data_IF_917848090296
#
_entry.id   IF_917848090296
#
_cell.length_a   1.000
_cell.length_b   1.000
_cell.length_c   1.000
_cell.angle_alpha   90.00
_cell.angle_beta   90.00
_cell.angle_gamma   90.00
#
_symmetry.space_group_name_H-M   'P 1'
#
loop_
_entity.id
_entity.type
_entity.pdbx_description
1 polymer ?
#
# COMPACT_ATOMS: atom_id res chain seq x y z
N UNK A 1 61.34 32.82 58.01
CA UNK A 1 60.00 31.87 58.18
C UNK A 1 59.34 32.19 57.04
N UNK A 2 59.22 31.00 55.77
CA UNK A 2 58.76 31.61 54.69
C UNK A 2 57.38 30.33 54.29
N UNK A 3 56.34 30.85 54.14
CA UNK A 3 54.97 29.98 53.90
C UNK A 3 54.85 30.09 52.85
N UNK A 4 54.62 28.84 52.17
CA UNK A 4 54.73 27.83 51.16
C UNK A 4 53.29 27.65 51.18
N UNK A 5 52.26 28.57 50.01
CA UNK A 5 51.27 28.30 49.47
C UNK A 5 51.09 27.21 48.50
N UNK A 6 50.27 25.91 48.76
CA UNK A 6 50.12 24.67 47.82
C UNK A 6 48.92 25.52 47.32
N UNK A 7 49.14 25.46 45.94
CA UNK A 7 47.57 25.71 45.07
C UNK A 7 47.12 24.42 44.73
N UNK A 8 45.62 24.11 45.09
CA UNK A 8 45.43 22.93 44.42
C UNK A 8 44.85 22.93 42.78
N UNK A 9 45.04 22.00 42.41
CA UNK A 9 44.60 22.13 40.39
C UNK A 9 43.28 21.39 40.76
N UNK A 10 42.27 21.60 40.76
CA UNK A 10 41.20 21.19 40.52
C UNK A 10 40.85 20.08 38.74
N UNK A 11 41.37 18.90 38.85
CA UNK A 11 41.09 18.48 36.91
C UNK A 11 39.23 18.72 37.12
N UNK A 12 38.79 19.03 36.05
CA UNK A 12 37.54 18.88 35.66
C UNK A 12 37.55 17.71 34.46
N UNK A 13 37.00 16.25 35.06
CA UNK A 13 36.56 15.39 33.96
C UNK A 13 35.23 15.37 33.44
N UNK A 14 35.42 16.18 32.41
CA UNK A 14 34.45 16.50 31.46
C UNK A 14 33.95 14.87 30.75
N UNK A 15 32.56 14.75 31.41
CA UNK A 15 31.95 13.83 30.71
C UNK A 15 31.81 13.38 29.16
N UNK A 16 32.32 13.06 27.98
CA UNK A 16 32.01 12.90 26.58
C UNK A 16 31.02 12.28 26.61
N UNK A 17 29.55 12.44 26.13
CA UNK A 17 28.55 11.61 26.06
C UNK A 17 28.74 11.61 24.92
N UNK A 18 29.04 9.88 24.21
CA UNK A 18 28.54 10.06 22.93
C UNK A 18 26.70 10.02 22.12
N UNK A 19 27.23 10.93 21.42
CA UNK A 19 25.66 11.19 20.88
C UNK A 19 25.74 10.09 20.34
N UNK A 20 24.86 9.12 20.29
CA UNK A 20 24.19 8.09 19.01
C UNK A 20 23.32 8.92 18.46
N UNK A 21 24.17 8.55 17.03
CA UNK A 21 23.73 9.31 15.86
C UNK A 21 22.49 8.11 15.83
N UNK A 22 21.51 8.47 15.53
CA UNK A 22 20.52 7.56 14.85
C UNK A 22 20.66 7.40 13.34
N UNK A 23 20.97 6.08 13.25
CA UNK A 23 20.92 5.55 12.02
C UNK A 23 19.67 5.76 11.63
N UNK A 24 19.70 6.70 10.21
CA UNK A 24 18.77 7.37 9.20
C UNK A 24 18.55 5.45 8.55
N UNK A 25 17.33 4.74 8.83
CA UNK A 25 16.71 3.70 7.87
C UNK A 25 16.82 4.32 6.67
N UNK A 26 17.43 3.89 5.41
CA UNK A 26 17.79 4.02 4.20
C UNK A 26 15.94 3.37 3.42
N UNK A 27 15.33 4.29 3.13
CA UNK A 27 14.06 3.69 2.48
C UNK A 27 12.61 4.42 2.57
N UNK A 28 13.08 5.41 3.39
CA UNK A 28 11.51 6.40 3.52
C UNK A 28 11.38 7.64 2.60
N UNK A 29 11.09 7.13 1.44
CA UNK A 29 10.99 8.47 1.07
C UNK A 29 9.87 10.19 1.00
N UNK A 30 10.64 11.01 1.82
CA UNK A 30 9.58 11.44 2.61
C UNK A 30 8.56 12.77 1.82
N UNK A 31 8.28 11.91 0.86
CA UNK A 31 6.82 12.23 -0.48
C UNK A 31 5.45 11.90 1.01
N UNK A 32 4.81 13.20 0.60
CA UNK A 32 3.71 12.89 1.36
C UNK A 32 2.88 11.67 0.87
N UNK A 33 2.29 10.90 1.58
CA UNK A 33 1.28 10.04 1.11
C UNK A 33 0.21 10.45 0.41
N UNK A 34 -0.72 9.75 -0.39
CA UNK A 34 -1.83 10.26 -0.62
C UNK A 34 -3.01 10.64 0.39
N UNK A 35 -3.68 11.70 0.04
CA UNK A 35 -4.35 12.05 1.21
C UNK A 35 -5.20 11.20 1.58
N UNK A 36 -5.37 11.03 2.57
CA UNK A 36 -6.80 10.00 3.36
C UNK A 36 -8.00 10.08 2.75
N UNK A 37 -8.90 8.85 2.54
CA UNK A 37 -10.16 9.05 2.17
C UNK A 37 -11.00 9.85 3.13
N UNK A 38 -11.83 10.32 2.92
CA UNK A 38 -13.13 11.53 3.76
C UNK A 38 -13.80 11.10 4.05
N UNK A 39 -14.16 9.59 3.62
CA UNK A 39 -15.64 8.52 3.47
C UNK A 39 -15.51 7.40 3.25
N UNK A 40 -15.76 6.24 3.83
CA UNK A 40 -16.19 5.10 3.22
C UNK A 40 -16.00 5.02 1.83
N UNK A 41 -14.71 4.34 1.39
CA UNK A 41 -15.43 4.46 -0.20
C UNK A 41 -15.82 2.81 -0.80
N UNK A 42 -16.78 3.07 -2.04
CA UNK A 42 -17.09 1.80 -2.66
C UNK A 42 -16.56 1.22 -3.39
N UNK A 43 -16.49 0.01 -3.65
CA UNK A 43 -15.34 -0.35 -4.47
C UNK A 43 -16.38 -1.12 -5.64
N UNK A 44 -16.30 -1.18 -6.80
CA UNK A 44 -16.93 -1.99 -7.78
C UNK A 44 -15.65 -2.32 -8.87
N UNK A 45 -16.17 -3.88 -8.84
CA UNK A 45 -15.40 -4.46 -9.72
C UNK A 45 -16.07 -4.30 -10.97
N UNK A 46 -15.10 -4.16 -12.11
CA UNK A 46 -15.56 -4.02 -13.36
C UNK A 46 -15.18 -5.28 -14.28
N UNK A 47 -15.40 -6.18 -14.70
CA UNK A 47 -15.39 -7.29 -15.51
C UNK A 47 -16.73 -7.81 -16.12
N UNK A 48 -16.62 -8.95 -16.90
CA UNK A 48 -17.67 -10.40 -17.25
C UNK A 48 -17.97 -10.90 -16.38
N UNK A 49 -19.35 -11.29 -15.82
CA UNK A 49 -20.27 -12.21 -15.02
C UNK A 49 -19.18 -13.60 -14.69
N UNK A 50 -19.04 -14.29 -13.68
CA UNK A 50 -18.35 -15.34 -13.30
C UNK A 50 -16.79 -15.50 -13.27
N UNK A 51 -16.20 -14.43 -12.75
CA UNK A 51 -15.06 -14.82 -12.77
C UNK A 51 -14.16 -14.35 -11.15
N UNK A 52 -13.76 -15.65 -10.75
CA UNK A 52 -13.08 -16.26 -9.97
C UNK A 52 -12.85 -15.07 -8.97
N UNK A 53 -12.05 -14.30 -9.64
CA UNK A 53 -11.29 -12.96 -9.01
C UNK A 53 -12.47 -12.06 -8.33
N UNK A 54 -13.26 -12.25 -8.77
CA UNK A 54 -14.16 -11.18 -7.80
C UNK A 54 -14.27 -11.66 -6.39
N UNK A 55 -14.76 -12.91 -6.20
CA UNK A 55 -14.33 -13.60 -4.77
C UNK A 55 -13.09 -12.80 -4.08
N UNK A 56 -11.90 -13.35 -4.68
CA UNK A 56 -10.77 -12.80 -4.25
C UNK A 56 -10.23 -11.28 -4.17
N UNK A 57 -11.30 -10.75 -4.18
CA UNK A 57 -12.00 -9.25 -4.12
C UNK A 57 -12.34 -9.16 -2.91
N UNK A 58 -13.35 -9.34 -3.19
CA UNK A 58 -13.97 -9.58 -1.34
C UNK A 58 -13.72 -10.30 -0.55
N UNK A 59 -12.70 -11.04 -0.32
CA UNK A 59 -12.06 -11.78 0.76
C UNK A 59 -10.68 -10.73 1.17
N UNK A 60 -9.99 -10.13 -0.38
CA UNK A 60 -8.95 -9.20 0.18
C UNK A 60 -9.87 -7.90 1.09
N UNK A 61 -10.90 -7.18 0.91
CA UNK A 61 -11.85 -6.62 1.17
C UNK A 61 -12.11 -6.47 2.83
N UNK A 62 -12.36 -8.40 2.60
CA UNK A 62 -12.56 -8.63 4.10
C UNK A 62 -11.44 -8.87 5.05
N UNK A 63 -10.27 -9.36 4.66
CA UNK A 63 -9.08 -8.82 5.30
C UNK A 63 -8.97 -7.41 5.83
N UNK A 64 -8.96 -6.53 5.04
CA UNK A 64 -8.50 -5.07 4.97
C UNK A 64 -9.40 -4.55 6.05
N UNK A 65 -10.83 -4.94 6.24
CA UNK A 65 -11.55 -4.41 6.94
C UNK A 65 -11.52 -5.15 8.55
N UNK A 66 -10.95 -6.11 8.77
CA UNK A 66 -11.01 -7.11 9.88
C UNK A 66 -9.30 -6.21 10.42
N UNK A 67 -8.14 -6.44 9.52
CA UNK A 67 -7.05 -5.64 9.97
C UNK A 67 -7.22 -4.32 10.65
N UNK A 68 -8.43 -2.96 9.82
CA UNK A 68 -8.78 -2.02 10.44
C UNK A 68 -9.07 -2.55 11.91
N UNK A 69 -10.33 -2.70 12.40
CA UNK A 69 -10.34 -3.39 12.99
C UNK A 69 -9.44 -3.84 14.27
N UNK A 70 -8.17 -4.69 14.02
CA UNK A 70 -7.45 -5.23 14.82
C UNK A 70 -6.81 -4.16 15.36
N UNK A 71 -6.07 -3.05 14.31
CA UNK A 71 -4.96 -1.73 14.54
C UNK A 71 -6.17 -0.73 15.36
N UNK A 72 -7.61 -0.82 15.94
CA UNK A 72 -8.10 0.59 16.27
C UNK A 72 -8.76 1.54 15.59
N UNK A 73 -8.83 1.42 13.93
CA UNK A 73 -9.04 2.87 13.20
C UNK A 73 -11.03 2.15 13.01
N UNK A 74 -11.36 3.72 12.92
CA UNK A 74 -13.05 3.31 12.18
C UNK A 74 -13.09 3.22 10.46
N UNK A 75 -11.60 3.64 10.02
CA UNK A 75 -11.95 3.40 8.73
C UNK A 75 -12.29 2.28 8.03
N UNK A 76 -12.90 1.77 7.22
CA UNK A 76 -13.23 0.82 6.28
C UNK A 76 -13.57 0.42 4.95
N UNK A 77 -12.96 0.03 4.43
CA UNK A 77 -13.60 -0.21 2.61
C UNK A 77 -14.92 -0.79 2.71
N UNK A 78 -15.89 0.01 2.08
CA UNK A 78 -16.77 -0.29 1.77
C UNK A 78 -17.34 -1.40 0.79
N UNK A 79 -18.95 -1.76 0.58
CA UNK A 79 -19.35 -2.66 -0.09
C UNK A 79 -18.58 -2.99 -1.52
N UNK A 80 -18.74 -4.25 -1.71
CA UNK A 80 -17.85 -4.67 -3.21
C UNK A 80 -19.33 -4.91 -4.18
N UNK A 81 -19.80 -3.66 -5.38
CA UNK A 81 -20.27 -4.24 -6.35
C UNK A 81 -19.92 -4.69 -7.19
N UNK A 82 -20.49 -4.23 -8.15
CA UNK A 82 -19.68 -5.19 -9.75
C UNK A 82 -20.96 -4.16 -10.84
N UNK A 83 -19.47 -4.05 -12.05
CA UNK A 83 -20.19 -3.57 -13.31
C UNK A 83 -20.03 -4.21 -14.43
N UNK A 84 -21.09 -4.98 -14.95
CA UNK A 84 -20.40 -5.11 -16.45
C UNK A 84 -19.81 -4.55 -17.44
N UNK A 85 -18.34 -5.20 -17.25
CA UNK A 85 -17.74 -4.26 -19.14
C UNK A 85 -16.40 -4.69 -18.59
N UNK A 86 -14.83 -3.19 -19.48
CA UNK A 86 -13.95 -3.57 -19.07
C UNK A 86 -13.30 -2.63 -19.91
N UNK A 87 -12.12 -2.65 -19.07
CA UNK A 87 -10.94 -1.56 -19.51
C UNK A 87 -10.25 -2.27 -20.36
N UNK A 88 -9.74 -1.42 -21.78
CA UNK A 88 -8.79 -2.01 -22.80
C UNK A 88 -7.35 -2.67 -22.08
N UNK A 89 -7.01 -3.81 -22.28
CA UNK A 89 -5.69 -4.42 -21.45
C UNK A 89 -4.56 -3.19 -21.88
N UNK A 90 -4.68 -2.62 -23.00
CA UNK A 90 -3.50 -1.67 -23.83
C UNK A 90 -3.62 -0.83 -23.17
N UNK A 91 -4.50 -0.05 -22.44
CA UNK A 91 -5.04 1.32 -21.68
C UNK A 91 -3.99 1.05 -20.22
N UNK A 92 -4.44 -0.43 -19.71
CA UNK A 92 -3.70 -0.70 -19.04
C UNK A 92 -2.66 -1.11 -18.33
N UNK A 93 -2.28 -0.98 -19.63
CA UNK A 93 -1.02 -1.42 -19.60
C UNK A 93 0.13 -0.42 -19.83
N UNK A 94 -0.30 0.58 -20.69
CA UNK A 94 -0.07 2.03 -20.87
C UNK A 94 0.42 2.96 -19.33
N UNK A 95 -0.86 2.67 -18.55
CA UNK A 95 -0.84 3.22 -17.30
C UNK A 95 -0.13 2.35 -16.45
N UNK A 96 -0.24 0.82 -16.14
CA UNK A 96 1.25 0.35 -15.45
C UNK A 96 2.72 0.60 -15.97
N UNK A 97 2.96 0.86 -17.30
CA UNK A 97 4.61 1.17 -17.76
C UNK A 97 4.69 2.54 -17.76
N UNK A 98 3.76 3.28 -17.09
CA UNK A 98 3.97 4.46 -16.69
C UNK A 98 4.25 4.77 -14.68
N UNK A 99 3.54 3.73 -14.15
CA UNK A 99 3.81 3.86 -13.02
C UNK A 99 5.24 3.32 -12.58
N UNK A 100 5.44 2.11 -13.44
CA UNK A 100 6.76 1.70 -13.35
C UNK A 100 8.20 2.69 -13.43
N UNK A 101 7.35 3.76 -14.69
CA UNK A 101 8.84 4.13 -15.24
C UNK A 101 9.12 5.60 -14.07
N UNK A 102 8.32 5.45 -12.54
CA UNK A 102 8.45 6.30 -11.77
C UNK A 102 7.85 7.77 -12.14
N UNK A 103 7.17 7.95 -13.44
CA UNK A 103 6.60 9.23 -13.88
C UNK A 103 5.53 9.74 -12.48
N UNK A 104 5.75 10.76 -12.24
CA UNK A 104 4.92 11.63 -11.29
C UNK A 104 3.26 11.57 -11.15
N UNK A 105 2.29 11.25 -12.19
CA UNK A 105 1.56 11.28 -12.29
C UNK A 105 1.02 10.77 -13.70
N UNK A 106 0.64 9.20 -14.16
CA UNK A 106 0.43 8.61 -15.37
C UNK A 106 -0.97 9.45 -16.40
N UNK A 107 -0.70 10.27 -17.72
CA UNK A 107 -1.94 10.17 -17.99
C UNK A 107 -2.91 8.67 -18.12
N UNK A 108 -3.88 9.04 -17.67
CA UNK A 108 -4.94 7.77 -17.22
C UNK A 108 -5.76 8.30 -18.86
N UNK A 109 -6.02 7.11 -19.62
CA UNK A 109 -6.54 7.07 -20.76
C UNK A 109 -7.41 7.07 -20.31
N UNK A 110 -8.13 6.14 -19.30
CA UNK A 110 -9.68 5.96 -18.70
C UNK A 110 -10.45 7.04 -18.50
N UNK A 111 -11.33 7.13 -18.68
CA UNK A 111 -12.86 8.41 -17.79
C UNK A 111 -12.76 7.60 -16.84
N UNK A 112 -12.12 7.25 -15.19
CA UNK A 112 -12.28 6.95 -14.31
C UNK A 112 -13.51 7.59 -13.92
N UNK A 113 -13.51 9.14 -14.06
CA UNK A 113 -14.54 9.42 -13.41
C UNK A 113 -16.26 8.81 -13.56
N UNK A 114 -16.12 8.01 -14.69
CA UNK A 114 -17.98 8.09 -15.07
C UNK A 114 -17.87 6.53 -14.81
N UNK A 115 -16.95 6.00 -13.81
CA UNK A 115 -17.03 4.74 -13.34
C UNK A 115 -17.75 4.59 -12.39
N UNK A 116 -18.82 3.34 -11.78
CA UNK A 116 -18.91 3.73 -10.71
C UNK A 116 -18.17 3.16 -9.70
N UNK A 117 -18.62 3.62 -8.45
CA UNK A 117 -17.65 3.02 -7.04
C UNK A 117 -16.27 4.29 -6.82
N UNK A 118 -15.85 4.63 -6.05
CA UNK A 118 -14.88 5.22 -5.66
C UNK A 118 -13.24 4.39 -5.72
N UNK A 119 -13.29 3.31 -5.14
CA UNK A 119 -12.46 2.12 -6.10
C UNK A 119 -12.79 1.21 -7.02
N UNK A 120 -12.02 1.64 -7.93
CA UNK A 120 -12.19 0.99 -9.59
C UNK A 120 -11.86 -0.02 -9.54
N UNK A 121 -11.79 -1.74 -9.66
CA UNK A 121 -11.22 -2.74 -9.64
C UNK A 121 -11.47 -3.15 -10.73
N UNK A 122 -10.40 -3.33 -12.16
CA UNK A 122 -10.32 -3.45 -13.12
C UNK A 122 -9.95 -5.29 -13.30
N UNK A 123 -10.65 -5.95 -13.78
CA UNK A 123 -10.30 -7.44 -13.98
C UNK A 123 -9.88 -7.31 -15.58
N UNK A 124 -8.48 -7.86 -15.84
CA UNK A 124 -8.15 -8.14 -17.23
C UNK A 124 -7.80 -9.40 -17.29
N UNK A 125 -7.22 -9.64 -18.71
CA UNK A 125 -6.64 -10.49 -19.87
C UNK A 125 -5.33 -10.45 -19.91
N UNK A 126 -4.97 -9.29 -20.14
CA UNK A 126 -3.93 -8.78 -20.20
C UNK A 126 -2.73 -8.65 -19.64
N UNK A 127 -1.70 -8.96 -20.25
CA UNK A 127 -0.02 -8.92 -19.25
C UNK A 127 0.48 -7.80 -19.42
N UNK A 128 0.25 -6.89 -18.05
CA UNK A 128 0.88 -6.02 -17.88
C UNK A 128 1.23 -6.59 -15.77
N UNK A 129 1.99 -5.29 -15.59
CA UNK A 129 2.17 -5.67 -13.61
C UNK A 129 0.99 -4.86 -13.36
N UNK A 130 0.39 -5.67 -12.40
CA UNK A 130 -1.16 -5.11 -11.30
C UNK A 130 -0.37 -4.06 -10.67
N UNK A 131 -1.48 -3.13 -10.52
CA UNK A 131 -1.14 -1.96 -9.89
C UNK A 131 -2.21 -1.62 -9.51
N UNK A 132 -2.13 -0.35 -8.07
CA UNK A 132 -2.90 0.32 -7.41
C UNK A 132 -2.71 1.50 -7.04
N UNK A 133 -3.55 2.47 -7.84
CA UNK A 133 -2.79 4.02 -7.98
C UNK A 133 -4.33 5.01 -7.98
N UNK A 134 -3.87 5.79 -6.83
CA UNK A 134 -5.40 7.09 -6.50
C UNK A 134 -4.64 8.60 -7.02
N UNK A 135 -5.99 9.18 -7.09
CA UNK A 135 -6.29 10.55 -7.73
C UNK A 135 -6.10 11.69 -6.47
N UNK A 136 -5.07 12.10 -6.00
CA UNK A 136 -5.84 12.81 -5.16
C UNK A 136 -5.98 14.39 -5.44
N UNK A 137 -6.94 15.31 -5.57
CA UNK A 137 -7.76 15.40 -4.90
C UNK A 137 -9.45 15.07 -5.04
N UNK A 138 -9.19 13.90 -6.30
CA UNK A 138 -10.40 13.06 -6.62
C UNK A 138 -10.44 12.31 -5.08
N UNK A 139 -11.56 11.63 -5.03
CA UNK A 139 -12.03 10.80 -3.95
C UNK A 139 -12.42 9.42 -5.16
N UNK A 140 -10.97 8.85 -6.37
CA UNK A 140 -11.18 7.71 -6.76
C UNK A 140 -9.90 7.00 -7.10
N UNK A 141 -9.93 6.09 -6.81
CA UNK A 141 -8.84 4.90 -7.31
C UNK A 141 -8.85 3.91 -8.20
N UNK A 142 -8.45 3.56 -9.24
CA UNK A 142 -8.00 2.38 -9.80
C UNK A 142 -7.06 1.33 -9.33
N UNK A 143 -7.76 -0.46 -9.10
CA UNK A 143 -6.95 -1.17 -9.33
C UNK A 143 -6.99 -1.55 -10.07
N UNK A 144 -5.68 -2.24 -10.77
CA UNK A 144 -5.69 -2.66 -12.15
C UNK A 144 -5.43 -4.48 -11.67
N UNK A 145 -5.90 -5.88 -11.90
CA UNK A 145 -5.46 -6.92 -11.63
C UNK A 145 -5.15 -7.64 -13.08
N UNK A 146 -3.96 -8.32 -13.78
CA UNK A 146 -3.65 -8.42 -14.65
C UNK A 146 -4.84 -10.29 -14.70
N UNK A 147 -4.37 -10.39 -15.57
CA UNK A 147 -4.80 -12.36 -15.70
C UNK A 147 -3.85 -13.02 -14.90
N UNK A 148 -5.01 -13.98 -14.58
CA UNK A 148 -4.65 -15.57 -13.26
C UNK A 148 -4.40 -16.36 -13.99
N UNK A 149 -3.80 -16.42 -15.38
CA UNK A 149 -3.95 -17.63 -16.33
C UNK A 149 -2.25 -18.50 -16.13
N UNK A 150 -1.27 -17.27 -15.83
CA UNK A 150 -0.20 -17.92 -15.64
C UNK A 150 0.62 -17.42 -14.31
N UNK A 151 1.86 -18.19 -14.45
CA UNK A 151 3.11 -18.60 -13.59
C UNK A 151 2.96 -16.37 -13.07
N UNK A 152 2.59 -16.25 -11.90
CA UNK A 152 2.57 -16.79 -10.44
C UNK A 152 1.47 -16.85 -10.18
N UNK A 153 0.48 -15.62 -10.70
CA UNK A 153 -0.76 -15.73 -10.57
C UNK A 153 -2.07 -17.00 -10.43
N UNK A 154 -1.16 -17.70 -11.36
CA UNK A 154 -2.33 -18.82 -11.05
C UNK A 154 -1.85 -19.45 -10.55
N UNK A 155 -1.54 -19.15 -8.88
CA UNK A 155 -1.40 -20.03 -7.28
C UNK A 155 -2.07 -18.54 -6.42
N UNK A 156 -3.41 -19.29 -6.58
CA UNK A 156 -4.56 -18.86 -5.48
C UNK A 156 -3.95 -17.98 -4.56
N UNK A 157 -2.96 -18.42 -3.60
CA UNK A 157 -2.36 -17.29 -2.57
C UNK A 157 -1.53 -16.07 -2.98
N UNK A 158 -0.66 -16.29 -4.57
CA UNK A 158 -0.36 -15.47 -5.30
C UNK A 158 -1.06 -14.37 -5.54
N UNK A 159 -2.18 -14.63 -5.88
CA UNK A 159 -3.66 -13.93 -6.48
C UNK A 159 -4.11 -12.95 -5.98
N UNK A 160 -4.10 -13.53 -4.14
CA UNK A 160 -4.88 -13.33 -3.20
C UNK A 160 -3.98 -12.00 -2.78
N UNK A 161 -3.03 -11.99 -2.46
CA UNK A 161 -2.09 -11.23 -1.69
C UNK A 161 -1.75 -10.18 -3.10
N UNK A 162 -2.05 -10.39 -4.21
CA UNK A 162 -1.27 -9.24 -5.03
C UNK A 162 -2.81 -8.28 -4.91
N UNK A 163 -3.96 -8.79 -5.03
CA UNK A 163 -5.41 -8.23 -4.97
C UNK A 163 -5.46 -7.34 -3.61
N UNK A 164 -4.67 -7.80 -2.64
CA UNK A 164 -4.62 -7.46 -1.32
C UNK A 164 -3.80 -6.13 -0.96
N UNK A 165 -2.40 -6.22 -2.02
CA UNK A 165 -1.40 -5.44 -2.33
C UNK A 165 -1.96 -3.98 -3.01
N UNK A 166 -2.66 -4.13 -4.02
CA UNK A 166 -3.21 -3.44 -5.15
C UNK A 166 -4.14 -2.53 -4.09
N UNK A 167 -4.86 -2.86 -3.14
CA UNK A 167 -5.68 -2.17 -2.40
C UNK A 167 -5.25 -1.78 -1.33
N UNK A 168 -4.35 -1.63 -1.11
CA UNK A 168 -3.16 -1.29 0.05
C UNK A 168 -2.91 0.10 -0.47
N UNK A 169 -2.22 0.10 -1.85
CA UNK A 169 -2.37 1.27 -2.38
C UNK A 169 -3.34 1.98 -2.82
N UNK A 170 -4.71 1.91 -2.90
CA UNK A 170 -5.79 2.27 -2.73
C UNK A 170 -6.29 3.22 -1.81
N UNK A 171 -5.89 2.62 -0.77
CA UNK A 171 -5.85 3.27 0.71
C UNK A 171 -5.31 4.24 1.31
N UNK A 172 -3.54 3.91 0.74
CA UNK A 172 -2.57 4.77 0.85
C UNK A 172 -1.39 4.72 1.42
N UNK A 173 -1.28 3.24 1.18
CA UNK A 173 0.60 2.46 1.89
C UNK A 173 0.98 2.54 0.73
N UNK A 174 2.19 2.33 0.85
CA UNK A 174 3.55 2.37 -0.58
C UNK A 174 3.94 1.45 -0.30
N UNK A 175 5.13 0.89 -1.10
CA UNK A 175 6.00 -0.19 -1.13
C UNK A 175 7.04 -0.31 0.48
N UNK A 176 7.11 -1.20 0.87
CA UNK A 176 8.33 -1.41 2.07
C UNK A 176 9.71 -2.46 0.78
N UNK A 177 10.14 -3.00 1.87
CA UNK A 177 11.70 -3.88 0.92
C UNK A 177 11.28 -5.24 1.59
N UNK A 178 10.35 -5.43 2.69
CA UNK A 178 10.43 -7.28 3.23
C UNK A 178 9.79 -8.20 2.80
N UNK A 179 10.40 -9.03 1.69
CA UNK A 179 9.63 -9.99 1.54
C UNK A 179 8.48 -10.79 1.99
N UNK A 180 8.81 -10.66 3.19
CA UNK A 180 7.42 -11.58 4.21
C UNK A 180 6.48 -10.61 4.41
N UNK A 181 6.71 -9.16 3.65
CA UNK A 181 5.29 -8.36 4.25
C UNK A 181 4.41 -8.37 2.78
N UNK A 182 3.47 -8.02 3.38
CA UNK A 182 2.01 -7.58 2.24
C UNK A 182 2.31 -6.29 1.05
N UNK A 183 3.30 -4.98 1.55
CA UNK A 183 3.36 -3.97 0.94
C UNK A 183 4.84 -4.21 0.17
N UNK A 184 5.52 -5.43 0.15
CA UNK A 184 7.06 -5.47 -0.18
C UNK A 184 6.54 -5.20 -1.66
N UNK A 185 7.15 -4.73 -2.63
CA UNK A 185 7.13 -3.95 -3.51
C UNK A 185 8.71 -3.22 -4.25
N UNK A 186 8.60 -2.63 -5.43
CA UNK A 186 9.95 -2.49 -6.26
C UNK A 186 9.70 -1.12 -5.55
N UNK A 187 11.49 -0.71 -5.54
CA UNK A 187 12.60 -0.97 -5.79
C UNK A 187 13.06 -2.22 -5.77
N UNK A 188 12.43 -2.40 -4.76
CA UNK A 188 13.04 -3.94 -3.56
C UNK A 188 12.91 -5.31 -4.65
N UNK A 189 13.58 -5.91 -4.26
CA UNK A 189 14.06 -7.46 -4.99
C UNK A 189 12.33 -8.18 -5.60
N UNK A 190 11.51 -7.67 -4.32
CA UNK A 190 10.29 -8.14 -4.29
C UNK A 190 9.32 -8.46 -5.53
N UNK A 191 9.29 -9.75 -5.63
CA UNK A 191 8.10 -10.51 -6.46
C UNK A 191 6.80 -10.81 -6.31
N UNK A 192 5.88 -11.43 -7.40
CA UNK A 192 4.97 -11.86 -6.65
C UNK A 192 4.62 -13.17 -6.23
N UNK A 193 5.79 -14.03 -6.74
CA UNK A 193 5.98 -15.24 -6.28
C UNK A 193 6.41 -15.49 -4.60
N UNK A 194 6.88 -14.20 -4.24
CA UNK A 194 7.23 -14.16 -3.11
C UNK A 194 5.83 -14.36 -2.18
N UNK A 195 4.52 -14.29 -2.61
CA UNK A 195 3.38 -14.59 -2.03
C UNK A 195 2.86 -16.14 -2.05
N UNK A 196 3.85 -16.95 -2.83
CA UNK A 196 3.48 -18.33 -2.67
C UNK A 196 3.69 -18.99 -1.27
N UNK A 197 2.72 -19.78 -0.95
CA UNK A 197 2.56 -20.50 0.35
C UNK A 197 1.62 -21.28 0.17
N UNK A 198 1.97 -22.82 0.80
CA UNK A 198 1.72 -24.05 0.58
C UNK A 198 0.03 -24.09 1.67
N UNK A 199 -0.55 -22.40 2.26
CA UNK A 199 -2.06 -22.38 2.76
C UNK A 199 -2.10 -20.93 2.95
N UNK A 200 -3.84 -20.90 2.28
CA UNK A 200 -4.43 -19.76 1.84
C UNK A 200 -3.78 -19.05 3.64
N UNK A 201 -3.65 -17.77 2.92
CA UNK A 201 -2.86 -16.41 4.16
C UNK A 201 -2.66 -15.23 3.78
N UNK A 202 -3.04 -14.36 4.29
CA UNK A 202 -2.81 -12.95 3.91
C UNK A 202 -1.42 -12.62 4.35
N UNK A 203 -0.63 -12.00 3.76
CA UNK A 203 0.68 -11.78 4.44
C UNK A 203 0.73 -10.35 5.01
N UNK A 204 1.16 -10.58 6.45
CA UNK A 204 0.83 -9.27 7.42
C UNK A 204 1.49 -7.50 6.80
N UNK A 205 1.13 -6.82 7.59
CA UNK A 205 1.87 -5.58 7.40
C UNK A 205 2.92 -5.35 8.37
N UNK A 206 4.32 -3.97 8.26
CA UNK A 206 4.87 -4.08 9.00
C UNK A 206 3.96 -2.79 10.04
N UNK A 207 4.95 -3.29 11.53
CA UNK A 207 4.43 -1.98 12.60
C UNK A 207 4.43 -0.50 12.23
N UNK A 208 5.23 -0.12 11.18
CA UNK A 208 5.30 1.03 10.73
C UNK A 208 4.09 1.35 9.79
N UNK A 209 4.11 0.55 9.25
CA UNK A 209 2.41 0.74 8.03
C UNK A 209 1.41 0.52 8.83
N UNK A 210 1.16 -0.18 9.79
CA UNK A 210 0.01 0.27 10.77
C UNK A 210 -0.12 1.12 11.38
N UNK A 211 1.39 1.85 12.09
CA UNK A 211 1.35 3.02 12.23
C UNK A 211 0.44 4.54 11.48
N UNK A 212 1.49 4.07 10.27
CA UNK A 212 0.48 4.58 9.11
C UNK A 212 -0.82 4.82 9.25
N UNK A 213 -1.41 4.02 8.94
CA UNK A 213 -2.93 3.94 8.79
C UNK A 213 -3.87 4.52 9.64
N UNK A 214 -3.20 3.95 10.85
CA UNK A 214 -3.88 4.76 11.88
C UNK A 214 -3.75 5.91 12.20
N UNK A 215 -2.79 6.98 11.87
CA UNK A 215 -2.20 8.17 11.46
C UNK A 215 -3.15 8.82 10.17
N UNK A 216 -3.39 8.36 9.58
CA UNK A 216 -4.27 8.62 8.52
C UNK A 216 -5.75 8.56 8.69
N UNK A 217 -6.38 7.50 9.38
CA UNK A 217 -7.40 7.09 9.45
C UNK A 217 -7.69 7.17 11.00
N UNK A 218 -7.63 8.14 11.98
CA UNK A 218 -7.82 8.11 13.54
C UNK A 218 -8.68 8.21 14.39
N UNK A 219 -9.20 7.93 15.19
CA UNK A 219 -10.49 7.35 16.03
C UNK A 219 -11.76 8.30 15.78
N UNK A 220 -10.96 9.81 15.25
CA UNK A 220 -12.24 10.87 14.65
C UNK A 220 -12.52 10.80 13.87
N UNK A 221 -11.72 10.01 12.23
CA UNK A 221 -12.06 9.83 11.33
C UNK A 221 -13.62 9.61 10.86
N UNK A 222 -14.50 9.84 9.86
CA UNK A 222 -14.01 10.77 8.91
C UNK A 222 -13.93 12.15 9.62
N UNK A 223 -13.61 12.96 9.28
CA UNK A 223 -12.68 14.25 10.25
C UNK A 223 -14.21 15.34 9.53
N UNK A 224 -14.72 15.91 9.80
CA UNK A 224 -16.71 16.71 10.23
C UNK A 224 -16.15 18.33 8.94
#
# INVERSE_FOLDING_TARGET
MAAIARRQVTAGLALLVPSLALAQMPGISSGAGPAPWRKIPSITVVWFADDERVRIVREAVAYWNRLFGEIGTPFRLGPVGYAAGTIPADQLKAISDQVLGGGARPDVPVNIDQMPGDIVVALSEGDFISFGMRWPPREKALVAIKSNRRYPLDLGNVERNVVAHELGHAIGLRHNSDPTMLMCGRPAPCRPDAFAAAADRFFPLLDGEKAALRAMYPIGWPAR
#
